data_IF_647125750996
#
_entry.id   IF_647125750996
#
_cell.length_a   1.000
_cell.length_b   1.000
_cell.length_c   1.000
_cell.angle_alpha   90.00
_cell.angle_beta   90.00
_cell.angle_gamma   90.00
#
_symmetry.space_group_name_H-M   'P 1'
#
loop_
_entity.id
_entity.type
_entity.pdbx_description
1 polymer ?
2 polymer ?
3 polymer ?
4 non-polymer ?
5 water ?
#
loop_
_entity_poly.entity_id
_entity_poly.type
_entity_poly.pdbx_seq_one_letter_code
_entity_poly.pdbx_strand_id
1 'polydeoxyribonucleotide' '(DT)(DT)(DG)(DA)(DA)(DT)(DT)(DT)(DT)(DG)(DT)(DT)(DC)(DA)(DA)' ?
2 'polydeoxyribonucleotide' '(DT)(DT)(DG)(DA)(DA)(DC)(DA)(DA)(DA)(DA)(DT)(DT)(DC)(DA)(DA)' ?
#
# COMPACT_ATOMS: atom_id res chain seq x y z
N UNK C 1 3.35 1.98 -27.46
CA UNK C 1 3.23 0.93 -26.40
C UNK C 1 2.10 -0.03 -26.79
N UNK C 2 2.44 -1.28 -27.12
CA UNK C 2 1.45 -2.37 -27.42
C UNK C 2 1.62 -3.52 -26.42
N UNK C 3 2.82 -3.67 -25.86
CA UNK C 3 3.08 -4.70 -24.84
C UNK C 3 2.66 -4.02 -23.53
N UNK C 4 2.90 -2.72 -23.45
CA UNK C 4 2.52 -1.84 -22.31
C UNK C 4 0.98 -1.77 -22.31
N UNK C 5 0.40 -1.53 -23.48
CA UNK C 5 -1.07 -1.46 -23.58
C UNK C 5 -1.67 -2.77 -23.05
N UNK C 6 -1.04 -3.91 -23.36
CA UNK C 6 -1.54 -5.19 -22.85
C UNK C 6 -1.53 -5.16 -21.32
N UNK C 7 -0.41 -4.74 -20.75
CA UNK C 7 -0.22 -4.68 -19.29
C UNK C 7 -1.24 -3.72 -18.65
N UNK C 8 -1.41 -2.52 -19.22
CA UNK C 8 -2.38 -1.53 -18.71
C UNK C 8 -3.76 -2.17 -18.63
N UNK C 9 -4.23 -2.71 -19.75
CA UNK C 9 -5.53 -3.39 -19.86
C UNK C 9 -5.67 -4.49 -18.81
N UNK C 10 -4.67 -5.38 -18.76
CA UNK C 10 -4.72 -6.56 -17.86
C UNK C 10 -4.82 -6.06 -16.40
N UNK C 11 -4.07 -4.99 -16.15
CA UNK C 11 -4.00 -4.30 -14.85
C UNK C 11 -5.37 -3.79 -14.45
N UNK C 12 -6.00 -3.05 -15.35
CA UNK C 12 -7.33 -2.41 -15.12
C UNK C 12 -8.37 -3.50 -14.93
N UNK C 13 -8.26 -4.59 -15.69
CA UNK C 13 -9.26 -5.66 -15.57
C UNK C 13 -9.12 -6.29 -14.19
N UNK C 14 -7.89 -6.47 -13.75
CA UNK C 14 -7.62 -7.07 -12.42
C UNK C 14 -8.19 -6.17 -11.32
N UNK C 15 -7.98 -4.87 -11.47
CA UNK C 15 -8.44 -3.91 -10.45
C UNK C 15 -9.97 -3.91 -10.36
N UNK C 16 -10.66 -3.99 -11.49
CA UNK C 16 -12.13 -3.96 -11.48
C UNK C 16 -12.60 -5.21 -10.74
N UNK C 17 -12.04 -6.34 -11.10
CA UNK C 17 -12.51 -7.59 -10.47
C UNK C 17 -12.29 -7.50 -8.97
N UNK C 18 -11.12 -6.98 -8.57
CA UNK C 18 -10.72 -6.95 -7.15
C UNK C 18 -11.62 -5.98 -6.39
N UNK C 19 -11.69 -4.73 -6.83
CA UNK C 19 -12.34 -3.67 -6.01
C UNK C 19 -13.86 -3.52 -6.27
N UNK C 20 -14.34 -3.85 -7.47
CA UNK C 20 -15.79 -3.75 -7.86
C UNK C 20 -16.46 -5.09 -7.59
N UNK C 21 -15.84 -6.17 -8.03
CA UNK C 21 -16.53 -7.48 -8.01
C UNK C 21 -16.20 -8.25 -6.75
N UNK C 22 -15.31 -7.71 -5.90
CA UNK C 22 -14.91 -8.32 -4.59
C UNK C 22 -14.18 -9.67 -4.75
N UNK C 23 -13.71 -10.00 -5.96
CA UNK C 23 -12.97 -11.26 -6.20
C UNK C 23 -11.71 -11.36 -5.34
N UNK C 24 -11.37 -12.59 -4.90
CA UNK C 24 -10.08 -12.98 -4.31
C UNK C 24 -9.01 -12.89 -5.41
N UNK C 25 -7.76 -12.73 -5.01
CA UNK C 25 -6.63 -12.68 -5.97
C UNK C 25 -6.52 -14.04 -6.68
N UNK C 26 -6.82 -15.12 -5.97
CA UNK C 26 -6.87 -16.50 -6.52
C UNK C 26 -7.91 -16.57 -7.66
N UNK C 27 -9.15 -16.18 -7.37
CA UNK C 27 -10.24 -16.12 -8.38
C UNK C 27 -9.79 -15.32 -9.61
N UNK C 28 -9.24 -14.14 -9.41
CA UNK C 28 -8.84 -13.32 -10.58
C UNK C 28 -7.82 -14.10 -11.41
N UNK C 29 -6.88 -14.76 -10.76
CA UNK C 29 -5.83 -15.52 -11.47
C UNK C 29 -6.50 -16.59 -12.33
N UNK C 30 -7.56 -17.22 -11.84
CA UNK C 30 -8.18 -18.34 -12.60
C UNK C 30 -8.74 -17.76 -13.91
N UNK C 31 -9.42 -16.63 -13.77
CA UNK C 31 -10.27 -16.01 -14.81
C UNK C 31 -9.38 -15.42 -15.88
N UNK C 32 -8.27 -14.82 -15.46
CA UNK C 32 -7.35 -14.14 -16.40
C UNK C 32 -6.25 -15.14 -16.81
N UNK C 33 -6.32 -16.36 -16.29
CA UNK C 33 -5.33 -17.40 -16.62
C UNK C 33 -3.91 -16.86 -16.38
N UNK C 34 -3.59 -16.56 -15.11
CA UNK C 34 -2.24 -16.05 -14.71
C UNK C 34 -1.99 -16.49 -13.26
N UNK C 35 -0.73 -16.47 -12.83
CA UNK C 35 -0.37 -16.83 -11.44
C UNK C 35 -0.89 -15.78 -10.45
N UNK C 36 -1.27 -16.13 -9.27
CA UNK C 36 -1.80 -15.22 -8.23
C UNK C 36 -0.74 -14.17 -7.88
N UNK C 37 0.55 -14.53 -7.76
CA UNK C 37 1.56 -13.50 -7.56
C UNK C 37 1.53 -12.43 -8.64
N UNK C 38 1.32 -12.82 -9.90
CA UNK C 38 1.19 -11.84 -10.99
C UNK C 38 0.02 -10.89 -10.68
N UNK C 39 -1.09 -11.41 -10.14
CA UNK C 39 -2.26 -10.55 -9.80
C UNK C 39 -1.82 -9.52 -8.76
N UNK C 40 -1.13 -10.02 -7.73
CA UNK C 40 -0.66 -9.14 -6.62
C UNK C 40 0.13 -7.98 -7.22
N UNK C 41 1.05 -8.30 -8.12
CA UNK C 41 1.88 -7.28 -8.79
C UNK C 41 1.03 -6.38 -9.67
N UNK C 42 0.05 -6.92 -10.39
CA UNK C 42 -0.76 -6.06 -11.28
C UNK C 42 -1.56 -5.06 -10.44
N UNK C 43 -2.15 -5.51 -9.36
CA UNK C 43 -2.96 -4.63 -8.49
C UNK C 43 -2.10 -3.48 -7.99
N UNK C 44 -0.90 -3.75 -7.58
CA UNK C 44 0.04 -2.68 -7.13
C UNK C 44 0.36 -1.74 -8.31
N UNK C 45 0.65 -2.32 -9.49
CA UNK C 45 0.91 -1.54 -10.72
C UNK C 45 -0.28 -0.59 -10.96
N UNK C 46 -1.50 -1.05 -10.63
CA UNK C 46 -2.68 -0.24 -10.98
C UNK C 46 -2.72 0.94 -10.02
N UNK C 47 -2.39 0.72 -8.76
CA UNK C 47 -2.36 1.83 -7.80
C UNK C 47 -1.23 2.78 -8.20
N UNK C 48 -0.07 2.27 -8.58
CA UNK C 48 1.07 3.15 -8.92
C UNK C 48 0.67 4.07 -10.07
N UNK C 49 -0.03 3.56 -11.09
CA UNK C 49 -0.37 4.32 -12.33
C UNK C 49 -1.64 5.14 -12.18
N UNK C 50 -2.42 4.96 -11.11
CA UNK C 50 -3.62 5.77 -10.87
C UNK C 50 -4.80 5.12 -11.56
N UNK C 51 -4.65 3.89 -12.03
CA UNK C 51 -5.80 3.14 -12.58
C UNK C 51 -6.77 2.92 -11.42
N UNK C 52 -6.25 2.72 -10.22
CA UNK C 52 -7.07 2.67 -8.98
C UNK C 52 -6.76 3.92 -8.18
N UNK C 53 -7.74 4.56 -7.60
CA UNK C 53 -7.53 5.76 -6.75
C UNK C 53 -8.31 5.53 -5.47
N UNK C 54 -7.59 5.63 -4.35
CA UNK C 54 -8.14 5.54 -2.98
C UNK C 54 -8.03 6.91 -2.30
N UNK C 55 -9.14 7.44 -1.87
CA UNK C 55 -9.14 8.77 -1.22
C UNK C 55 -9.90 8.62 0.10
N UNK C 56 -9.36 9.24 1.14
CA UNK C 56 -9.96 9.29 2.50
C UNK C 56 -10.54 10.70 2.69
N UNK C 57 -11.83 10.76 3.00
CA UNK C 57 -12.56 12.03 3.23
C UNK C 57 -12.40 12.95 2.02
N UNK D 5 -20.29 8.14 16.53
CA UNK D 5 -19.53 9.38 16.17
C UNK D 5 -18.16 9.37 16.82
N UNK D 6 -18.02 8.63 17.91
CA UNK D 6 -16.67 8.44 18.49
C UNK D 6 -16.07 7.34 17.62
N UNK D 7 -16.89 6.34 17.34
CA UNK D 7 -16.56 5.23 16.43
C UNK D 7 -16.13 5.84 15.08
N UNK D 8 -16.86 6.86 14.65
CA UNK D 8 -16.71 7.44 13.29
C UNK D 8 -15.34 8.10 13.22
N UNK D 9 -15.00 8.96 14.18
CA UNK D 9 -13.72 9.73 14.11
C UNK D 9 -12.55 8.73 14.11
N UNK D 10 -12.78 7.60 14.74
CA UNK D 10 -11.72 6.58 14.93
C UNK D 10 -11.48 5.79 13.65
N UNK D 11 -12.54 5.28 13.04
CA UNK D 11 -12.44 4.68 11.68
C UNK D 11 -11.71 5.66 10.74
N UNK D 12 -11.97 6.96 10.83
CA UNK D 12 -11.32 7.94 9.91
C UNK D 12 -9.83 7.95 10.24
N UNK D 13 -9.50 8.02 11.52
CA UNK D 13 -8.11 8.10 11.98
C UNK D 13 -7.38 6.85 11.46
N UNK D 14 -8.01 5.69 11.60
CA UNK D 14 -7.43 4.40 11.16
C UNK D 14 -7.17 4.45 9.65
N UNK D 15 -8.13 4.99 8.90
CA UNK D 15 -8.09 5.06 7.43
C UNK D 15 -6.94 5.98 6.97
N UNK D 16 -6.79 7.16 7.57
CA UNK D 16 -5.71 8.07 7.14
C UNK D 16 -4.37 7.37 7.38
N UNK D 17 -4.23 6.72 8.53
CA UNK D 17 -2.96 6.07 8.94
C UNK D 17 -2.64 4.97 7.94
N UNK D 18 -3.67 4.24 7.53
CA UNK D 18 -3.51 3.09 6.62
C UNK D 18 -3.21 3.56 5.21
N UNK D 19 -3.98 4.49 4.67
CA UNK D 19 -3.94 4.80 3.22
C UNK D 19 -3.02 6.00 2.98
N UNK D 20 -2.86 6.92 3.91
CA UNK D 20 -2.09 8.18 3.65
C UNK D 20 -0.68 8.07 4.25
N UNK D 21 -0.58 7.37 5.37
CA UNK D 21 0.69 7.27 6.12
C UNK D 21 1.28 5.86 6.03
N UNK D 22 0.65 4.94 5.31
CA UNK D 22 1.24 3.64 4.91
C UNK D 22 1.45 2.78 6.16
N UNK D 23 0.67 2.95 7.21
CA UNK D 23 0.87 2.07 8.39
C UNK D 23 0.23 0.72 8.12
N UNK D 24 0.78 -0.33 8.72
CA UNK D 24 0.11 -1.63 8.78
C UNK D 24 -0.98 -1.53 9.84
N UNK D 25 -1.91 -2.47 9.81
CA UNK D 25 -2.97 -2.61 10.83
C UNK D 25 -2.34 -2.78 12.21
N UNK D 26 -1.31 -3.61 12.35
CA UNK D 26 -0.69 -3.82 13.69
C UNK D 26 -0.11 -2.50 14.20
N UNK D 27 0.64 -1.80 13.36
CA UNK D 27 1.20 -0.47 13.72
C UNK D 27 0.08 0.44 14.21
N UNK D 28 -1.08 0.35 13.59
CA UNK D 28 -2.25 1.22 13.90
C UNK D 28 -2.90 0.73 15.22
N UNK D 29 -3.04 -0.58 15.42
CA UNK D 29 -3.44 -1.21 16.70
C UNK D 29 -2.63 -0.61 17.88
N UNK D 30 -1.31 -0.66 17.80
CA UNK D 30 -0.40 -0.15 18.88
C UNK D 30 -0.62 1.34 19.04
N UNK D 31 -0.74 2.09 17.94
CA UNK D 31 -0.68 3.57 17.97
C UNK D 31 -1.98 4.10 18.59
N UNK D 32 -3.02 3.28 18.57
CA UNK D 32 -4.38 3.67 19.02
C UNK D 32 -4.80 2.75 20.16
N UNK D 33 -3.88 1.94 20.65
CA UNK D 33 -4.13 1.05 21.80
C UNK D 33 -5.42 0.25 21.65
N UNK D 34 -5.57 -0.48 20.56
CA UNK D 34 -6.74 -1.38 20.29
C UNK D 34 -6.23 -2.64 19.60
N UNK D 35 -7.10 -3.62 19.36
CA UNK D 35 -6.63 -4.88 18.75
C UNK D 35 -6.62 -4.74 17.21
N UNK D 36 -5.81 -5.57 16.56
CA UNK D 36 -5.67 -5.69 15.09
C UNK D 36 -7.04 -6.04 14.51
N UNK D 37 -7.77 -7.06 15.02
CA UNK D 37 -9.13 -7.32 14.57
C UNK D 37 -10.07 -6.11 14.65
N UNK D 38 -9.88 -5.25 15.64
CA UNK D 38 -10.72 -4.04 15.69
C UNK D 38 -10.32 -3.12 14.54
N UNK D 39 -9.02 -3.02 14.26
CA UNK D 39 -8.54 -2.17 13.12
C UNK D 39 -9.22 -2.65 11.83
N UNK D 40 -9.17 -3.95 11.54
CA UNK D 40 -9.79 -4.58 10.34
C UNK D 40 -11.21 -4.06 10.20
N UNK D 41 -12.00 -4.24 11.27
CA UNK D 41 -13.46 -3.95 11.36
C UNK D 41 -13.71 -2.46 11.13
N UNK D 42 -12.89 -1.59 11.72
CA UNK D 42 -13.06 -0.13 11.47
C UNK D 42 -12.77 0.17 10.00
N UNK D 43 -11.76 -0.49 9.43
CA UNK D 43 -11.30 -0.18 8.06
C UNK D 43 -12.47 -0.56 7.15
N UNK D 44 -13.15 -1.68 7.42
CA UNK D 44 -14.35 -2.06 6.63
C UNK D 44 -15.43 -0.97 6.82
N UNK D 45 -15.60 -0.48 8.04
CA UNK D 45 -16.66 0.49 8.38
C UNK D 45 -16.39 1.81 7.65
N UNK D 46 -15.14 2.23 7.60
CA UNK D 46 -14.77 3.45 6.87
C UNK D 46 -15.20 3.37 5.41
N UNK D 47 -15.01 2.20 4.78
CA UNK D 47 -15.35 2.01 3.34
C UNK D 47 -16.86 1.96 3.18
N UNK D 48 -17.53 1.27 4.10
CA UNK D 48 -19.01 1.23 4.18
C UNK D 48 -19.60 2.64 4.26
N UNK D 49 -19.13 3.51 5.14
CA UNK D 49 -19.73 4.86 5.28
C UNK D 49 -19.21 5.78 4.17
N UNK D 50 -18.31 5.26 3.31
CA UNK D 50 -17.68 6.06 2.24
C UNK D 50 -16.72 7.13 2.77
N UNK D 51 -16.15 6.94 3.96
CA UNK D 51 -15.01 7.75 4.48
C UNK D 51 -13.77 7.39 3.66
N UNK D 52 -13.73 6.15 3.22
CA UNK D 52 -12.75 5.65 2.21
C UNK D 52 -13.49 5.42 0.88
N UNK D 53 -13.03 6.06 -0.21
CA UNK D 53 -13.64 5.95 -1.56
C UNK D 53 -12.66 5.26 -2.50
N UNK D 54 -13.07 4.17 -3.13
CA UNK D 54 -12.24 3.48 -4.16
C UNK D 54 -12.91 3.52 -5.55
N UNK D 55 -12.22 4.09 -6.52
CA UNK D 55 -12.75 4.26 -7.88
C UNK D 55 -11.73 3.70 -8.86
N UNK D 56 -12.21 2.99 -9.89
CA UNK D 56 -11.36 2.20 -10.84
C UNK D 56 -11.62 2.68 -12.26
N UNK D 57 -10.59 2.69 -13.11
CA UNK D 57 -10.69 3.00 -14.56
C UNK D 57 -11.18 1.76 -15.30
N UNK E 3 22.00 -10.97 5.96
CA UNK E 3 20.51 -11.24 5.89
C UNK E 3 19.73 -10.08 6.52
N UNK E 4 19.87 -9.96 7.84
CA UNK E 4 19.28 -8.85 8.61
C UNK E 4 20.16 -7.61 8.41
N UNK E 5 21.38 -7.81 7.89
CA UNK E 5 22.34 -6.71 7.65
C UNK E 5 22.10 -6.16 6.25
N UNK E 6 21.59 -6.99 5.36
CA UNK E 6 21.29 -6.44 4.01
C UNK E 6 20.02 -5.60 4.18
N UNK E 7 19.17 -6.01 5.12
CA UNK E 7 17.91 -5.30 5.43
C UNK E 7 18.26 -3.97 6.10
N UNK E 8 19.20 -4.05 7.04
CA UNK E 8 19.68 -2.86 7.76
C UNK E 8 20.17 -1.87 6.71
N UNK E 9 20.99 -2.34 5.76
CA UNK E 9 21.72 -1.45 4.82
C UNK E 9 20.70 -0.81 3.88
N UNK E 10 19.80 -1.63 3.36
CA UNK E 10 18.72 -1.18 2.48
C UNK E 10 17.88 -0.11 3.22
N UNK E 11 17.48 -0.40 4.45
CA UNK E 11 16.68 0.51 5.29
C UNK E 11 17.38 1.86 5.38
N UNK E 12 18.68 1.84 5.56
CA UNK E 12 19.46 3.09 5.70
C UNK E 12 19.44 3.81 4.37
N UNK E 13 19.64 3.06 3.27
CA UNK E 13 19.71 3.69 1.94
C UNK E 13 18.38 4.38 1.66
N UNK E 14 17.28 3.75 2.09
CA UNK E 14 15.89 4.29 1.92
C UNK E 14 15.72 5.59 2.71
N UNK E 15 16.12 5.61 3.99
CA UNK E 15 16.08 6.81 4.87
C UNK E 15 16.85 7.95 4.21
N UNK E 16 18.00 7.64 3.63
CA UNK E 16 18.84 8.74 3.10
C UNK E 16 18.08 9.43 1.97
N UNK E 17 17.66 8.62 1.00
CA UNK E 17 16.89 9.14 -0.17
C UNK E 17 15.63 9.85 0.31
N UNK E 18 14.89 9.18 1.19
CA UNK E 18 13.61 9.76 1.65
C UNK E 18 13.83 11.08 2.36
N UNK E 19 14.74 11.13 3.33
CA UNK E 19 14.83 12.28 4.23
C UNK E 19 15.85 13.30 3.73
N UNK E 20 16.76 12.93 2.84
CA UNK E 20 17.85 13.89 2.50
C UNK E 20 17.92 14.14 1.00
N UNK E 21 17.31 13.31 0.15
CA UNK E 21 17.37 13.50 -1.33
C UNK E 21 16.02 13.91 -1.92
N UNK E 22 15.01 14.09 -1.08
CA UNK E 22 13.63 14.44 -1.50
C UNK E 22 13.04 13.40 -2.46
N UNK E 23 13.41 12.14 -2.33
CA UNK E 23 12.75 11.09 -3.12
C UNK E 23 11.39 10.72 -2.54
N UNK E 24 10.40 10.51 -3.39
CA UNK E 24 9.12 9.85 -3.05
C UNK E 24 9.42 8.38 -2.77
N UNK E 25 8.56 7.74 -2.00
CA UNK E 25 8.66 6.29 -1.73
C UNK E 25 8.67 5.53 -3.07
N UNK E 26 7.88 5.97 -4.06
CA UNK E 26 7.85 5.27 -5.38
C UNK E 26 9.23 5.41 -6.06
N UNK E 27 9.83 6.61 -6.04
CA UNK E 27 11.16 6.80 -6.70
C UNK E 27 12.18 5.88 -6.00
N UNK E 28 12.05 5.76 -4.69
CA UNK E 28 12.92 4.88 -3.86
C UNK E 28 12.73 3.43 -4.28
N UNK E 29 11.49 3.00 -4.47
CA UNK E 29 11.24 1.59 -4.87
C UNK E 29 11.99 1.27 -6.18
N UNK E 30 12.11 2.24 -7.08
CA UNK E 30 12.67 1.97 -8.44
C UNK E 30 14.19 2.05 -8.38
N UNK E 31 14.68 2.98 -7.61
CA UNK E 31 16.14 3.15 -7.38
C UNK E 31 16.72 1.90 -6.73
N UNK E 32 16.00 1.28 -5.78
CA UNK E 32 16.45 0.09 -5.02
C UNK E 32 15.82 -1.17 -5.56
N UNK E 33 15.04 -1.08 -6.64
CA UNK E 33 14.38 -2.27 -7.24
C UNK E 33 13.74 -3.12 -6.11
N UNK E 34 12.84 -2.51 -5.33
CA UNK E 34 11.97 -3.16 -4.29
C UNK E 34 10.54 -2.66 -4.50
N UNK E 35 9.56 -3.25 -3.83
CA UNK E 35 8.14 -2.86 -3.96
C UNK E 35 7.88 -1.59 -3.14
N UNK E 36 6.87 -0.82 -3.53
CA UNK E 36 6.50 0.44 -2.84
C UNK E 36 6.15 0.09 -1.39
N UNK E 37 5.40 -0.99 -1.07
CA UNK E 37 5.08 -1.30 0.32
C UNK E 37 6.35 -1.66 1.11
N UNK E 38 7.32 -2.29 0.46
CA UNK E 38 8.61 -2.61 1.11
C UNK E 38 9.33 -1.30 1.51
N UNK E 39 9.31 -0.29 0.65
CA UNK E 39 9.87 1.02 0.99
C UNK E 39 9.22 1.48 2.26
N UNK E 40 7.90 1.48 2.35
CA UNK E 40 7.21 1.98 3.58
C UNK E 40 7.72 1.24 4.81
N UNK E 41 7.84 -0.10 4.75
CA UNK E 41 8.24 -0.89 5.95
C UNK E 41 9.69 -0.61 6.37
N UNK E 42 10.59 -0.47 5.41
CA UNK E 42 11.99 -0.10 5.64
C UNK E 42 12.07 1.27 6.30
N UNK E 43 11.30 2.25 5.84
CA UNK E 43 11.37 3.58 6.51
C UNK E 43 10.82 3.44 7.94
N UNK E 44 9.85 2.58 8.19
CA UNK E 44 9.37 2.41 9.58
C UNK E 44 10.50 1.81 10.42
N UNK E 45 11.12 0.76 9.91
CA UNK E 45 12.22 0.03 10.59
C UNK E 45 13.39 0.98 10.88
N UNK E 46 13.75 1.86 9.94
CA UNK E 46 14.80 2.89 10.12
C UNK E 46 14.48 3.71 11.34
N UNK E 47 13.23 4.15 11.46
CA UNK E 47 12.83 5.01 12.61
C UNK E 47 12.93 4.18 13.88
N UNK E 48 12.31 3.00 13.89
CA UNK E 48 12.28 2.05 15.03
C UNK E 48 13.70 1.74 15.52
N UNK E 49 14.63 1.54 14.60
CA UNK E 49 16.02 1.16 14.94
C UNK E 49 16.92 2.38 15.18
N UNK E 50 16.37 3.59 15.05
CA UNK E 50 17.14 4.82 15.25
C UNK E 50 18.18 5.05 14.16
N UNK E 51 18.08 4.38 13.02
CA UNK E 51 18.99 4.67 11.89
C UNK E 51 18.69 6.06 11.32
N UNK E 52 17.50 6.55 11.59
CA UNK E 52 17.14 7.97 11.35
C UNK E 52 16.60 8.50 12.67
N UNK E 53 16.93 9.74 12.96
CA UNK E 53 16.56 10.33 14.26
C UNK E 53 16.07 11.73 13.96
N UNK E 54 14.86 12.01 14.41
CA UNK E 54 14.20 13.31 14.16
C UNK E 54 13.92 13.97 15.50
N UNK E 55 14.25 15.24 15.62
CA UNK E 55 14.04 15.98 16.87
C UNK E 55 13.44 17.34 16.52
N UNK E 56 12.51 17.81 17.33
CA UNK E 56 11.74 19.06 17.07
C UNK E 56 11.68 19.88 18.35
N UNK E 57 11.74 21.19 18.21
CA UNK E 57 11.71 22.13 19.34
C UNK E 57 10.31 22.15 19.96
#
# INVERSE_FOLDING_TARGET
SNAASEKQQLSIEAARLYYQSDYSQQQIAEQLNISRPTVSRLLQYAKEKGYVQIRVM
SNAASEKQQLSIEAARLYYQSDYSQQQIAEQLNISRPTVSRLLQYAKEKGYVQIRVM
SNAASEKQQLSIEAARLYYQSDYSQQQIAEQLNISRPTVSRLLQYAKEKGYVQIRVM
#
